data_IF_460824093207
#
_entry.id   IF_460824093207
#
_cell.length_a   1.000
_cell.length_b   1.000
_cell.length_c   1.000
_cell.angle_alpha   90.00
_cell.angle_beta   90.00
_cell.angle_gamma   90.00
#
_symmetry.space_group_name_H-M   'P 1'
#
loop_
_entity.id
_entity.type
_entity.pdbx_description
1 polymer ?
#
# COMPACT_ATOMS: atom_id res chain seq x y z
N UNK A 1 -27.97 -22.85 -45.82
CA UNK A 1 -27.58 -23.99 -45.51
C UNK A 1 -26.29 -23.86 -45.10
N UNK A 2 -26.29 -23.84 -43.64
CA UNK A 2 -24.89 -23.87 -42.94
C UNK A 2 -24.46 -25.32 -42.53
N UNK A 3 -23.49 -26.12 -42.93
CA UNK A 3 -22.85 -27.18 -42.41
C UNK A 3 -21.83 -26.99 -41.69
N UNK A 4 -22.01 -27.46 -40.59
CA UNK A 4 -20.76 -27.66 -39.58
C UNK A 4 -19.67 -28.86 -39.91
N UNK A 5 -18.32 -27.61 -39.76
CA UNK A 5 -17.21 -28.60 -40.06
C UNK A 5 -16.98 -29.52 -39.13
N UNK A 6 -16.55 -30.86 -39.51
CA UNK A 6 -16.29 -31.72 -38.57
C UNK A 6 -15.00 -31.68 -38.02
N UNK A 7 -14.52 -31.14 -36.51
CA UNK A 7 -13.10 -30.77 -36.06
C UNK A 7 -13.24 -32.19 -35.47
N UNK A 8 -11.61 -32.84 -36.26
CA UNK A 8 -10.87 -33.99 -35.48
C UNK A 8 -10.08 -33.26 -34.54
N UNK A 9 -10.80 -33.87 -32.80
CA UNK A 9 -9.54 -33.34 -31.79
C UNK A 9 -8.06 -33.61 -31.86
N UNK A 10 -7.38 -33.30 -31.74
CA UNK A 10 -5.51 -33.58 -31.44
C UNK A 10 -5.53 -34.97 -30.33
N UNK A 11 -4.69 -35.60 -30.66
CA UNK A 11 -4.31 -36.50 -29.67
C UNK A 11 -3.41 -35.71 -28.63
N UNK A 12 -3.93 -36.25 -27.28
CA UNK A 12 -3.27 -35.61 -26.64
C UNK A 12 -1.84 -35.82 -26.09
N UNK A 13 -1.24 -35.32 -25.37
CA UNK A 13 0.26 -35.75 -25.06
C UNK A 13 0.46 -36.11 -23.51
N UNK A 14 1.46 -36.55 -23.21
CA UNK A 14 1.80 -37.25 -22.15
C UNK A 14 1.55 -36.05 -21.20
N UNK A 15 1.68 -35.01 -21.19
CA UNK A 15 1.42 -33.87 -20.32
C UNK A 15 0.29 -33.40 -20.11
N UNK A 16 -0.34 -33.87 -20.75
CA UNK A 16 -2.35 -33.66 -21.21
C UNK A 16 -2.26 -34.42 -20.26
N UNK A 17 -2.13 -35.95 -20.52
CA UNK A 17 -2.53 -36.99 -20.02
C UNK A 17 -2.18 -36.48 -18.43
N UNK A 18 -1.39 -35.71 -17.61
CA UNK A 18 -1.10 -35.68 -16.62
C UNK A 18 -2.02 -34.74 -16.18
N UNK A 19 -2.28 -33.79 -17.33
CA UNK A 19 -3.25 -32.24 -16.59
C UNK A 19 -4.69 -32.95 -16.20
N UNK A 20 -5.08 -34.13 -17.05
CA UNK A 20 -6.57 -34.62 -17.18
C UNK A 20 -6.61 -35.49 -15.95
N UNK A 21 -5.51 -36.32 -15.50
CA UNK A 21 -5.53 -37.32 -14.31
C UNK A 21 -5.72 -36.46 -12.86
N UNK A 22 -4.79 -35.00 -12.74
CA UNK A 22 -4.83 -34.20 -11.76
C UNK A 22 -6.17 -33.87 -11.89
N UNK A 23 -7.02 -33.27 -12.77
CA UNK A 23 -8.13 -32.43 -12.86
C UNK A 23 -9.41 -33.64 -12.30
N UNK A 24 -9.34 -34.68 -13.05
CA UNK A 24 -10.29 -35.76 -12.18
C UNK A 24 -10.44 -36.08 -11.01
N UNK A 25 -8.72 -35.80 -10.38
CA UNK A 25 -8.66 -36.56 -9.52
C UNK A 25 -9.11 -35.42 -8.25
N UNK A 26 -8.94 -34.06 -8.73
CA UNK A 26 -9.09 -32.86 -7.56
C UNK A 26 -10.32 -32.12 -8.05
N UNK A 27 -10.94 -32.18 -9.37
CA UNK A 27 -12.23 -31.83 -9.57
C UNK A 27 -13.52 -32.68 -9.63
N UNK A 28 -14.38 -32.41 -8.78
CA UNK A 28 -15.62 -32.98 -8.89
C UNK A 28 -16.84 -32.26 -8.94
N UNK A 29 -18.15 -32.75 -9.52
CA UNK A 29 -18.67 -31.70 -9.54
C UNK A 29 -20.65 -31.84 -9.06
N UNK A 30 -20.85 -30.70 -8.02
CA UNK A 30 -21.84 -30.97 -7.43
C UNK A 30 -23.92 -31.51 -8.09
N UNK A 31 -24.02 -31.51 -6.95
CA UNK A 31 -25.65 -32.34 -7.75
C UNK A 31 -26.77 -30.51 -7.95
N UNK A 32 -25.68 -29.34 -8.14
CA UNK A 32 -26.49 -28.51 -9.06
C UNK A 32 -25.61 -27.99 -9.57
N UNK A 33 -24.40 -28.75 -10.67
CA UNK A 33 -23.82 -28.46 -11.66
C UNK A 33 -22.51 -27.66 -11.77
N UNK A 34 -22.12 -27.29 -10.02
CA UNK A 34 -20.89 -26.62 -9.87
C UNK A 34 -19.54 -27.57 -9.91
N UNK A 35 -18.46 -26.81 -10.41
CA UNK A 35 -17.37 -27.67 -10.03
C UNK A 35 -16.99 -27.42 -8.37
N UNK A 36 -16.31 -28.53 -7.93
CA UNK A 36 -15.77 -28.42 -6.66
C UNK A 36 -14.64 -29.31 -6.37
N UNK A 37 -13.49 -28.38 -6.26
CA UNK A 37 -12.33 -28.74 -6.37
C UNK A 37 -11.52 -28.61 -5.07
N UNK A 38 -10.77 -29.75 -4.89
CA UNK A 38 -9.98 -30.16 -3.76
C UNK A 38 -8.94 -29.65 -3.02
N UNK A 39 -8.95 -28.53 -2.95
CA UNK A 39 -7.60 -27.87 -2.20
C UNK A 39 -6.26 -29.01 -1.66
N UNK A 40 -5.33 -29.24 -2.23
CA UNK A 40 -4.34 -29.62 -1.22
C UNK A 40 -3.81 -29.40 -0.68
N UNK A 41 -4.12 -29.88 0.94
CA UNK A 41 -3.65 -29.42 2.00
C UNK A 41 -2.20 -29.71 1.73
N UNK A 42 -1.21 -29.07 2.51
CA UNK A 42 -0.28 -29.05 3.24
C UNK A 42 -0.51 -30.18 4.01
N UNK A 43 0.20 -32.00 4.17
CA UNK A 43 0.28 -32.94 5.00
C UNK A 43 1.03 -31.21 6.39
N UNK A 44 0.40 -31.93 7.76
CA UNK A 44 1.26 -31.30 8.96
C UNK A 44 2.61 -30.79 8.86
N UNK A 45 2.89 -29.79 8.63
CA UNK A 45 4.04 -29.18 9.05
C UNK A 45 4.89 -29.68 9.95
N UNK A 46 5.56 -31.26 10.07
CA UNK A 46 6.22 -31.86 10.58
C UNK A 46 7.92 -31.11 10.86
N UNK A 47 8.25 -30.40 9.49
CA UNK A 47 9.48 -29.86 9.42
C UNK A 47 9.30 -28.31 9.32
N UNK A 48 9.43 -27.49 10.62
CA UNK A 48 9.81 -25.97 10.73
C UNK A 48 10.71 -26.10 9.20
N UNK A 49 11.17 -25.25 8.67
CA UNK A 49 12.06 -25.54 7.96
C UNK A 49 13.83 -25.45 8.80
N UNK A 50 14.63 -25.45 7.62
CA UNK A 50 16.23 -25.52 8.33
C UNK A 50 16.71 -24.40 8.84
N UNK A 51 16.17 -23.39 9.59
CA UNK A 51 16.25 -22.23 10.51
C UNK A 51 16.78 -22.42 11.77
N UNK A 52 16.52 -23.74 12.23
CA UNK A 52 17.47 -24.26 13.25
C UNK A 52 19.02 -24.36 13.38
N UNK A 53 18.51 -25.18 12.09
CA UNK A 53 20.11 -25.51 12.10
C UNK A 53 21.05 -24.71 11.11
N UNK A 54 20.40 -23.85 10.69
CA UNK A 54 21.28 -22.66 9.97
C UNK A 54 21.34 -21.79 11.16
N UNK A 55 20.48 -21.59 11.69
CA UNK A 55 20.70 -20.52 13.30
C UNK A 55 21.76 -20.93 13.70
N UNK A 56 22.13 -22.33 14.17
CA UNK A 56 23.39 -23.27 15.24
C UNK A 56 24.58 -23.30 14.14
N UNK A 57 24.33 -22.99 13.32
CA UNK A 57 26.04 -23.06 12.11
C UNK A 57 26.67 -21.80 12.08
N UNK A 58 25.47 -20.74 12.56
CA UNK A 58 25.53 -19.00 12.06
C UNK A 58 26.11 -18.31 13.03
N UNK A 59 25.47 -18.56 14.38
CA UNK A 59 25.67 -17.73 15.61
C UNK A 59 25.88 -18.70 17.34
N UNK A 60 26.90 -19.89 16.98
CA UNK A 60 26.82 -20.58 17.67
C UNK A 60 27.74 -20.44 19.47
N UNK A 61 28.55 -19.20 19.30
CA UNK A 61 29.20 -18.59 20.20
C UNK A 61 28.79 -16.74 20.49
N UNK A 62 28.94 -16.33 22.03
CA UNK A 62 29.16 -14.82 21.84
C UNK A 62 29.55 -14.27 21.59
N UNK A 63 30.76 -14.72 21.47
CA UNK A 63 32.63 -14.23 20.74
C UNK A 63 32.18 -14.06 19.38
N UNK A 64 31.75 -14.79 18.80
CA UNK A 64 31.06 -14.56 17.15
C UNK A 64 30.14 -13.38 17.23
N UNK A 65 28.94 -14.04 17.82
CA UNK A 65 27.54 -12.92 17.90
C UNK A 65 28.52 -11.07 17.87
N UNK A 66 29.52 -11.03 18.94
CA UNK A 66 30.12 -10.01 19.01
C UNK A 66 31.05 -8.87 18.26
N UNK A 67 31.54 -10.92 17.45
CA UNK A 67 32.60 -10.04 16.01
C UNK A 67 31.73 -9.24 15.19
N UNK A 68 30.63 -10.31 14.54
CA UNK A 68 29.21 -9.75 13.79
C UNK A 68 29.06 -8.95 14.17
N UNK A 69 28.57 -8.50 15.43
CA UNK A 69 27.92 -7.29 15.23
C UNK A 69 29.12 -5.92 15.22
N UNK A 70 30.22 -6.11 15.39
CA UNK A 70 31.44 -4.95 15.24
C UNK A 70 31.73 -4.88 13.82
N UNK A 71 31.41 -5.92 13.31
CA UNK A 71 31.54 -5.65 11.40
C UNK A 71 30.31 -4.89 10.78
N UNK A 72 29.32 -5.53 11.27
CA UNK A 72 27.73 -4.85 10.97
C UNK A 72 28.05 -3.49 11.37
N UNK A 73 28.37 -2.90 12.64
CA UNK A 73 28.24 -1.35 12.68
C UNK A 73 29.03 -1.23 11.77
N UNK A 74 30.53 -1.38 11.46
CA UNK A 74 31.70 -1.02 10.90
C UNK A 74 31.07 -0.57 9.05
N UNK A 75 30.58 -1.77 8.83
CA UNK A 75 30.25 -1.56 7.70
C UNK A 75 29.04 -0.79 7.46
N UNK A 76 28.30 -0.58 8.26
CA UNK A 76 27.15 0.35 7.92
C UNK A 76 27.44 2.11 8.34
N UNK A 77 28.23 2.27 8.96
CA UNK A 77 29.04 3.24 9.57
C UNK A 77 29.83 4.42 8.10
N UNK A 78 30.63 3.07 7.26
CA UNK A 78 31.10 3.51 5.95
C UNK A 78 30.05 3.46 5.03
N UNK A 79 28.67 3.83 5.37
CA UNK A 79 27.62 3.94 4.40
C UNK A 79 27.16 5.03 5.28
N UNK A 80 27.39 5.59 6.11
CA UNK A 80 26.75 6.63 6.67
C UNK A 80 25.32 6.86 7.35
N UNK A 81 25.05 4.93 7.83
CA UNK A 81 24.10 4.47 8.67
C UNK A 81 24.38 4.10 10.36
N UNK A 82 23.79 4.88 10.89
CA UNK A 82 23.78 4.64 12.20
C UNK A 82 22.29 3.58 12.92
N UNK A 83 23.22 2.15 13.23
CA UNK A 83 22.27 1.11 13.23
C UNK A 83 21.58 1.35 15.02
N UNK A 84 20.23 1.22 15.01
CA UNK A 84 19.45 1.35 16.45
C UNK A 84 18.53 0.08 16.73
N UNK A 85 18.45 0.23 17.70
CA UNK A 85 17.44 -0.96 18.25
C UNK A 85 17.82 -2.24 18.87
N UNK A 86 19.01 -2.26 18.79
CA UNK A 86 19.71 -3.70 18.92
C UNK A 86 18.89 -3.82 20.14
N UNK A 87 18.94 -5.82 20.19
CA UNK A 87 18.29 -6.59 21.18
C UNK A 87 18.93 -7.98 21.28
N UNK A 88 18.92 -8.78 22.62
CA UNK A 88 19.63 -9.81 22.57
C UNK A 88 19.09 -10.46 24.12
N UNK A 89 18.62 -12.04 23.62
CA UNK A 89 18.79 -12.97 25.11
C UNK A 89 20.31 -13.14 26.14
N UNK A 90 21.22 -12.26 25.61
CA UNK A 90 22.63 -12.39 26.16
C UNK A 90 22.95 -10.95 26.86
N UNK A 91 22.88 -11.16 28.10
CA UNK A 91 23.70 -9.64 29.03
C UNK A 91 24.91 -9.00 28.39
N UNK A 92 25.67 -10.58 27.77
CA UNK A 92 27.30 -10.29 27.58
C UNK A 92 27.33 -9.47 26.62
N UNK A 93 26.48 -9.88 25.16
CA UNK A 93 26.76 -8.79 24.01
C UNK A 93 26.11 -7.82 24.64
N UNK A 94 25.01 -7.56 25.04
CA UNK A 94 24.15 -5.68 25.65
C UNK A 94 25.35 -5.34 26.30
N UNK A 95 25.81 -5.77 26.95
CA UNK A 95 27.07 -4.70 27.68
C UNK A 95 27.74 -3.97 26.84
N UNK A 96 28.33 -4.56 25.54
CA UNK A 96 28.84 -3.64 24.70
C UNK A 96 28.27 -2.88 23.62
N UNK A 97 26.73 -2.57 23.71
CA UNK A 97 26.31 -1.69 23.02
C UNK A 97 25.88 -0.20 24.15
N UNK A 98 25.76 0.44 23.27
CA UNK A 98 25.57 1.92 24.47
C UNK A 98 23.90 1.75 24.24
N UNK A 99 23.37 1.98 25.77
CA UNK A 99 22.03 2.17 26.05
C UNK A 99 21.56 2.63 25.33
N UNK A 100 21.97 3.74 24.61
CA UNK A 100 20.62 4.68 23.98
C UNK A 100 20.64 4.27 22.47
N UNK A 101 21.61 2.98 22.14
CA UNK A 101 21.07 2.03 20.59
C UNK A 101 20.00 0.77 21.30
N UNK A 102 20.10 0.45 21.98
CA UNK A 102 19.51 -1.13 22.87
C UNK A 102 18.16 -0.44 22.91
N UNK A 103 16.93 -1.30 22.28
CA UNK A 103 15.61 -1.43 22.71
C UNK A 103 15.46 -2.40 23.95
N UNK A 104 15.51 -2.24 25.10
CA UNK A 104 15.24 -2.65 26.89
C UNK A 104 13.86 -2.76 27.11
N UNK A 105 12.59 -2.27 25.89
CA UNK A 105 11.09 -2.65 25.98
C UNK A 105 10.76 -3.80 25.29
N UNK A 106 10.09 -4.53 25.84
CA UNK A 106 9.23 -5.98 24.90
C UNK A 106 8.73 -5.19 24.25
N UNK A 107 9.25 -5.47 22.69
CA UNK A 107 8.72 -4.69 21.56
C UNK A 107 7.16 -5.79 21.59
N UNK A 108 6.12 -5.11 21.56
CA UNK A 108 5.05 -5.74 20.67
C UNK A 108 4.75 -5.28 19.61
N UNK A 109 5.04 -6.38 18.56
CA UNK A 109 4.63 -6.37 17.22
C UNK A 109 3.64 -5.71 16.73
N UNK A 110 2.91 -4.64 17.50
CA UNK A 110 1.84 -4.28 17.30
C UNK A 110 1.40 -2.87 16.93
N UNK A 111 2.16 -1.95 16.50
CA UNK A 111 1.94 -0.59 15.96
C UNK A 111 2.28 -0.08 14.35
N UNK A 112 3.16 -1.18 13.54
CA UNK A 112 3.74 -0.43 11.89
C UNK A 112 4.22 -2.07 11.65
N UNK A 113 3.33 -2.48 10.89
CA UNK A 113 3.74 -3.74 9.89
C UNK A 113 4.93 -4.58 10.50
N UNK A 114 4.50 -5.81 10.91
CA UNK A 114 4.32 -7.27 10.44
C UNK A 114 4.11 -8.13 11.41
N UNK A 115 2.76 -8.48 11.26
CA UNK A 115 1.86 -9.77 12.01
C UNK A 115 2.33 -10.84 11.42
N UNK A 116 3.39 -11.37 12.10
CA UNK A 116 3.35 -12.71 12.41
C UNK A 116 2.98 -13.51 13.88
N UNK A 117 1.72 -14.10 13.90
CA UNK A 117 1.19 -14.45 14.76
C UNK A 117 0.72 -13.97 16.20
N UNK A 118 0.69 -12.40 16.70
CA UNK A 118 0.48 -11.73 17.77
C UNK A 118 1.25 -12.08 19.26
N UNK A 119 2.60 -13.05 18.47
CA UNK A 119 3.19 -13.36 19.68
C UNK A 119 4.13 -11.89 19.80
N UNK A 120 4.46 -11.55 21.41
CA UNK A 120 5.52 -10.52 21.91
C UNK A 120 6.68 -11.57 22.27
N UNK A 121 8.26 -11.56 21.72
CA UNK A 121 8.90 -11.86 22.60
C UNK A 121 9.70 -10.97 23.46
N UNK A 122 9.96 -11.45 24.95
CA UNK A 122 10.54 -10.94 25.68
C UNK A 122 11.91 -11.46 26.18
N UNK A 123 13.27 -10.59 25.70
CA UNK A 123 14.51 -11.20 25.47
C UNK A 123 15.34 -10.95 26.53
N UNK A 124 14.55 -10.79 27.91
CA UNK A 124 15.37 -11.14 28.85
C UNK A 124 15.09 -12.48 29.95
N UNK A 125 13.56 -12.67 29.16
CA UNK A 125 13.59 -14.12 29.77
C UNK A 125 13.53 -15.51 28.34
N UNK A 126 13.88 -15.02 27.80
CA UNK A 126 13.32 -15.74 26.35
C UNK A 126 12.19 -16.28 25.74
N UNK A 127 11.07 -15.89 26.56
CA UNK A 127 9.55 -16.22 26.53
C UNK A 127 9.12 -15.18 25.57
N UNK A 128 8.18 -16.05 24.61
CA UNK A 128 7.30 -15.49 23.88
C UNK A 128 5.80 -15.50 24.36
N UNK A 129 5.27 -14.43 24.39
CA UNK A 129 4.36 -14.50 25.52
C UNK A 129 2.94 -13.82 24.31
N UNK A 130 1.33 -13.92 24.52
CA UNK A 130 0.70 -12.96 23.93
C UNK A 130 -0.35 -11.95 24.42
N UNK A 131 -0.31 -11.12 24.05
CA UNK A 131 -1.15 -9.80 24.41
C UNK A 131 -3.03 -9.99 24.90
N UNK A 132 -3.80 -10.86 25.64
CA UNK A 132 -5.15 -10.88 25.77
C UNK A 132 -5.42 -9.66 26.61
N UNK A 133 -5.91 -8.46 25.77
CA UNK A 133 -7.11 -7.35 26.19
C UNK A 133 -8.39 -7.77 26.39
N UNK A 134 -8.32 -8.69 27.10
CA UNK A 134 -10.02 -8.58 27.79
C UNK A 134 -10.54 -6.71 28.04
N UNK A 135 -11.02 -6.93 27.38
CA UNK A 135 -11.56 -5.48 28.45
C UNK A 135 -13.00 -5.38 28.69
N UNK A 136 -12.61 -5.60 30.40
CA UNK A 136 -13.36 -6.06 31.64
C UNK A 136 -14.12 -4.50 31.74
N UNK A 137 -15.36 -4.01 31.37
CA UNK A 137 -15.65 -2.67 31.78
C UNK A 137 -16.20 -2.86 33.18
N UNK A 138 -15.75 -1.97 34.11
CA UNK A 138 -16.21 -1.09 35.27
C UNK A 138 -17.22 -1.72 35.74
N UNK A 139 -18.02 -3.27 36.36
CA UNK A 139 -19.21 -3.12 36.68
C UNK A 139 -19.56 -2.74 38.26
N UNK A 140 -20.31 -1.52 37.66
CA UNK A 140 -20.12 -0.48 39.63
C UNK A 140 -21.29 -1.12 40.14
N UNK A 141 -21.77 -1.28 41.38
CA UNK A 141 -23.36 -1.75 41.94
C UNK A 141 -24.31 -0.95 41.20
N UNK A 142 -24.14 0.62 40.97
CA UNK A 142 -25.10 1.32 40.68
C UNK A 142 -25.40 1.36 39.28
N UNK A 143 -24.66 0.41 37.92
CA UNK A 143 -24.71 0.29 36.57
C UNK A 143 -25.64 -1.44 36.35
N UNK A 144 -25.19 -1.92 37.49
CA UNK A 144 -26.02 -3.61 38.00
C UNK A 144 -27.37 -3.47 38.32
N UNK A 145 -28.04 -2.89 39.39
CA UNK A 145 -29.07 -2.07 39.89
C UNK A 145 -30.29 -1.44 38.67
N UNK A 146 -29.14 -0.59 38.36
CA UNK A 146 -30.30 -0.11 37.15
C UNK A 146 -30.19 -0.99 35.84
N UNK A 147 -29.32 -1.90 35.83
CA UNK A 147 -30.17 -2.86 34.92
C UNK A 147 -30.81 -4.11 35.22
N UNK A 148 -30.41 -4.51 35.90
CA UNK A 148 -31.91 -5.33 36.92
C UNK A 148 -32.97 -4.25 37.05
N UNK A 149 -33.02 -3.31 37.36
CA UNK A 149 -34.35 -2.29 37.33
C UNK A 149 -34.94 -2.05 35.93
N UNK A 150 -34.51 -1.83 34.92
CA UNK A 150 -34.96 -1.90 33.68
C UNK A 150 -35.46 -3.18 33.45
N UNK A 151 -34.71 -4.25 33.43
CA UNK A 151 -34.97 -5.64 33.15
C UNK A 151 -36.40 -5.69 33.72
N UNK A 152 -36.72 -5.32 34.88
CA UNK A 152 -38.10 -5.97 35.62
C UNK A 152 -39.08 -4.92 35.00
N UNK A 153 -38.82 -3.53 34.77
CA UNK A 153 -40.19 -2.78 34.28
C UNK A 153 -39.89 -3.36 32.47
N UNK A 154 -39.09 -4.10 32.06
CA UNK A 154 -39.33 -4.62 30.74
C UNK A 154 -40.24 -6.14 30.83
N UNK A 155 -40.07 -6.68 31.60
CA UNK A 155 -40.91 -7.81 32.27
C UNK A 155 -42.34 -7.54 32.46
N UNK A 156 -42.63 -6.17 32.92
CA UNK A 156 -43.78 -5.82 33.61
C UNK A 156 -44.08 -5.24 32.29
N UNK A 157 -43.44 -4.68 30.72
CA UNK A 157 -44.42 -3.61 29.91
C UNK A 157 -43.93 -2.84 30.09
N UNK A 158 -43.18 -2.07 31.46
CA UNK A 158 -43.55 -0.46 31.90
C UNK A 158 -42.38 0.12 30.75
N UNK A 159 -42.80 1.44 30.57
CA UNK A 159 -41.95 2.49 29.65
C UNK A 159 -40.46 2.74 30.48
N UNK A 160 -39.25 2.45 29.87
CA UNK A 160 -37.74 2.39 30.23
C UNK A 160 -37.71 4.50 30.92
N UNK A 161 -37.07 4.25 31.99
CA UNK A 161 -36.87 5.50 32.16
C UNK A 161 -36.08 6.87 31.39
N UNK A 162 -34.68 5.60 31.02
CA UNK A 162 -33.71 6.10 30.00
C UNK A 162 -33.65 6.87 28.39
N UNK A 163 -33.49 7.65 28.43
CA UNK A 163 -34.11 8.29 26.51
C UNK A 163 -33.33 7.33 25.91
N UNK A 164 -32.64 7.00 25.76
CA UNK A 164 -31.92 6.16 24.20
C UNK A 164 -32.91 5.23 24.16
N UNK A 165 -32.74 4.01 25.10
CA UNK A 165 -33.70 2.65 24.70
C UNK A 165 -34.57 2.47 24.42
N UNK A 166 -35.37 4.19 24.95
CA UNK A 166 -37.33 4.00 25.54
C UNK A 166 -37.59 4.58 23.64
N UNK A 167 -36.65 5.03 22.83
CA UNK A 167 -37.62 5.46 21.53
C UNK A 167 -37.10 3.63 20.82
N UNK A 168 -36.51 3.16 20.78
CA UNK A 168 -36.83 1.80 20.22
C UNK A 168 -37.70 0.48 20.56
N UNK A 169 -38.68 1.45 21.61
CA UNK A 169 -40.01 0.39 22.23
C UNK A 169 -39.12 -1.30 22.64
N UNK A 170 -38.28 -1.36 23.52
CA UNK A 170 -37.98 -2.53 23.94
C UNK A 170 -39.09 -3.17 24.30
N UNK A 171 -38.90 -4.39 24.54
CA UNK A 171 -39.71 -5.39 25.02
C UNK A 171 -39.43 -6.47 25.60
N UNK A 172 -39.63 -7.51 26.31
CA UNK A 172 -38.64 -9.30 26.10
C UNK A 172 -40.12 -10.08 25.98
N UNK A 173 -39.41 -10.98 25.16
CA UNK A 173 -39.55 -12.04 24.56
C UNK A 173 -38.79 -12.83 25.10
N UNK A 174 -39.24 -14.20 24.99
CA UNK A 174 -38.32 -15.60 25.23
C UNK A 174 -36.93 -15.67 25.72
N UNK A 175 -37.12 -14.15 26.93
CA UNK A 175 -35.97 -13.69 27.67
C UNK A 175 -34.83 -13.08 26.76
N UNK A 176 -35.49 -12.83 25.83
CA UNK A 176 -34.72 -12.03 24.83
C UNK A 176 -34.97 -10.54 24.96
N UNK A 177 -34.54 -9.58 25.09
CA UNK A 177 -34.70 -7.72 24.30
C UNK A 177 -35.11 -8.00 23.13
N UNK A 178 -36.08 -7.05 22.47
CA UNK A 178 -36.41 -7.42 20.95
C UNK A 178 -37.02 -6.09 20.85
N UNK A 179 -36.97 -5.43 19.55
CA UNK A 179 -37.07 -3.84 19.48
C UNK A 179 -38.60 -4.26 18.82
N UNK A 180 -39.07 -3.43 19.36
CA UNK A 180 -40.75 -2.59 18.84
C UNK A 180 -40.54 -1.90 17.74
N UNK A 181 -41.66 -2.01 16.75
CA UNK A 181 -41.81 -1.18 15.62
C UNK A 181 -42.94 -1.58 14.98
N UNK A 182 -42.88 -0.79 13.71
CA UNK A 182 -44.47 -0.43 13.14
C UNK A 182 -44.98 -1.65 12.36
N UNK A 183 -44.01 -2.77 12.34
CA UNK A 183 -44.40 -3.94 11.38
C UNK A 183 -45.34 -4.96 12.22
N UNK A 184 -46.39 -4.64 12.94
CA UNK A 184 -47.03 -5.61 13.81
C UNK A 184 -47.57 -6.22 12.82
N UNK A 185 -48.48 -5.92 11.72
CA UNK A 185 -49.65 -6.36 11.04
C UNK A 185 -48.87 -6.54 9.58
N UNK A 186 -47.44 -6.37 9.15
CA UNK A 186 -46.96 -7.09 7.90
C UNK A 186 -47.48 -8.56 7.83
N UNK A 187 -47.01 -9.24 6.61
CA UNK A 187 -47.13 -10.29 6.99
C UNK A 187 -45.92 -10.97 6.37
N UNK A 188 -45.13 -11.06 7.41
CA UNK A 188 -43.74 -11.40 7.75
C UNK A 188 -43.50 -12.21 9.16
N UNK A 189 -42.16 -12.74 9.11
CA UNK A 189 -41.69 -13.67 10.08
C UNK A 189 -41.91 -12.98 11.60
N UNK A 190 -41.93 -13.70 12.75
CA UNK A 190 -41.98 -12.75 13.69
C UNK A 190 -40.59 -12.10 14.55
N UNK A 191 -39.70 -12.73 14.23
CA UNK A 191 -38.04 -12.58 14.16
C UNK A 191 -37.87 -10.79 13.14
N UNK A 192 -38.68 -10.60 11.85
CA UNK A 192 -38.70 -9.29 11.14
C UNK A 192 -39.26 -8.39 11.85
N UNK A 193 -40.21 -8.89 11.98
CA UNK A 193 -40.76 -7.77 12.75
C UNK A 193 -40.43 -7.29 13.99
N UNK A 194 -39.97 -7.91 14.91
CA UNK A 194 -39.17 -7.79 15.91
C UNK A 194 -38.22 -8.29 16.25
N UNK A 195 -37.07 -7.49 16.01
CA UNK A 195 -35.88 -8.21 15.76
C UNK A 195 -34.88 -7.99 17.28
N UNK A 196 -33.61 -9.09 17.40
CA UNK A 196 -33.16 -9.00 18.48
C UNK A 196 -32.16 -8.25 19.06
N UNK A 197 -32.41 -7.54 19.93
CA UNK A 197 -31.58 -6.49 19.99
C UNK A 197 -29.77 -6.84 20.67
N UNK A 198 -29.03 -5.96 19.78
CA UNK A 198 -27.74 -6.39 20.54
C UNK A 198 -26.94 -5.39 20.79
N UNK A 199 -25.95 -5.20 21.39
CA UNK A 199 -25.08 -3.76 21.77
C UNK A 199 -23.43 -3.94 20.89
N UNK A 200 -23.60 -2.42 20.23
CA UNK A 200 -22.21 -1.92 19.27
C UNK A 200 -20.69 -2.66 20.38
N UNK A 201 -21.33 -3.10 21.52
CA UNK A 201 -19.51 -3.02 21.97
C UNK A 201 -19.19 -4.83 22.10
N UNK A 202 -20.12 -5.22 21.62
CA UNK A 202 -19.96 -6.99 21.97
C UNK A 202 -19.11 -7.69 20.96
N UNK A 203 -18.18 -8.43 20.91
CA UNK A 203 -17.49 -8.95 20.59
C UNK A 203 -18.12 -10.21 19.84
N UNK A 204 -19.28 -10.87 19.99
CA UNK A 204 -20.04 -11.29 19.28
C UNK A 204 -20.50 -10.82 17.75
N UNK A 205 -21.76 -9.68 17.82
CA UNK A 205 -22.08 -8.60 17.15
C UNK A 205 -20.57 -8.69 15.93
N UNK A 206 -19.50 -8.84 16.68
CA UNK A 206 -17.70 -8.37 15.35
C UNK A 206 -17.91 -9.76 14.46
N UNK A 207 -18.12 -11.16 15.11
CA UNK A 207 -18.15 -12.23 14.74
C UNK A 207 -19.18 -12.63 13.60
N UNK A 208 -20.60 -12.19 14.39
CA UNK A 208 -21.91 -12.27 13.43
C UNK A 208 -21.72 -11.46 11.75
N UNK A 209 -21.46 -10.24 11.75
CA UNK A 209 -21.05 -9.96 10.57
C UNK A 209 -20.13 -10.07 10.08
N UNK A 210 -18.53 -10.93 10.72
CA UNK A 210 -18.01 -11.49 9.72
C UNK A 210 -18.87 -12.91 8.91
N UNK A 211 -19.14 -14.05 9.50
CA UNK A 211 -19.84 -15.16 9.70
C UNK A 211 -21.04 -14.74 8.39
N UNK A 212 -21.76 -13.88 8.62
CA UNK A 212 -23.02 -13.21 7.26
C UNK A 212 -22.02 -12.76 6.47
N UNK A 213 -20.94 -12.05 6.43
CA UNK A 213 -20.37 -10.99 5.03
C UNK A 213 -19.68 -12.20 4.35
N UNK A 214 -19.28 -13.42 4.67
CA UNK A 214 -18.51 -14.61 4.21
C UNK A 214 -19.90 -15.35 3.91
N UNK A 215 -20.70 -15.81 3.65
CA UNK A 215 -22.12 -16.75 3.98
C UNK A 215 -22.40 -16.18 2.73
N UNK A 216 -22.87 -14.67 2.63
CA UNK A 216 -23.38 -14.24 1.49
C UNK A 216 -22.27 -14.09 0.89
N UNK A 217 -21.37 -14.28 0.49
CA UNK A 217 -20.28 -13.68 -0.42
C UNK A 217 -20.12 -12.27 -0.94
N UNK A 218 -19.19 -11.82 0.38
CA UNK A 218 -18.35 -10.20 0.76
C UNK A 218 -19.73 -9.32 0.38
N UNK A 219 -21.37 -9.54 0.64
CA UNK A 219 -21.86 -8.47 -0.10
C UNK A 219 -21.31 -7.05 0.79
N UNK A 220 -21.85 -6.00 0.11
CA UNK A 220 -21.68 -4.77 0.81
C UNK A 220 -22.04 -4.61 1.34
N UNK A 221 -21.87 -3.12 2.09
CA UNK A 221 -23.12 -2.63 3.03
C UNK A 221 -24.20 -3.02 3.60
N UNK A 222 -24.97 -2.14 2.85
CA UNK A 222 -26.17 -2.39 2.65
C UNK A 222 -27.07 -3.76 2.80
N UNK A 223 -26.75 -4.43 1.89
CA UNK A 223 -27.22 -5.84 1.59
C UNK A 223 -27.21 -6.53 2.60
N UNK A 224 -26.10 -6.52 3.50
CA UNK A 224 -25.84 -7.06 4.33
C UNK A 224 -26.03 -6.34 6.18
N UNK A 225 -26.50 -5.27 5.83
CA UNK A 225 -27.38 -4.74 6.78
C UNK A 225 -28.65 -5.08 6.92
N UNK A 226 -29.24 -4.71 5.67
CA UNK A 226 -30.32 -5.77 5.23
C UNK A 226 -30.90 -7.14 5.93
N UNK A 227 -30.39 -8.03 5.42
CA UNK A 227 -30.11 -9.14 6.31
C UNK A 227 -30.05 -9.76 7.61
N UNK A 228 -29.15 -9.21 8.23
CA UNK A 228 -29.25 -8.94 9.77
C UNK A 228 -30.15 -8.11 10.26
N UNK A 229 -30.97 -7.33 9.58
CA UNK A 229 -31.81 -6.68 10.27
C UNK A 229 -33.13 -7.46 10.25
N UNK A 230 -33.03 -8.63 9.15
CA UNK A 230 -34.05 -9.76 9.77
C UNK A 230 -34.38 -10.15 10.76
N UNK A 231 -33.31 -10.15 11.63
CA UNK A 231 -33.48 -11.20 13.11
C UNK A 231 -32.75 -9.94 14.43
N UNK A 232 -31.77 -9.37 13.73
CA UNK A 232 -30.84 -8.47 14.47
C UNK A 232 -31.31 -6.80 14.25
N UNK A 233 -31.20 -6.36 15.48
CA UNK A 233 -31.11 -5.11 15.39
C UNK A 233 -30.37 -4.47 16.33
N UNK A 234 -28.73 -4.33 15.54
CA UNK A 234 -27.34 -3.98 15.68
C UNK A 234 -27.23 -2.37 16.24
N UNK A 235 -27.47 -1.74 17.51
CA UNK A 235 -27.33 -0.39 17.42
C UNK A 235 -25.79 0.03 16.89
N UNK A 236 -26.23 0.74 16.17
CA UNK A 236 -24.95 1.49 15.30
C UNK A 236 -24.52 0.50 13.83
N UNK A 237 -25.04 -0.15 13.19
CA UNK A 237 -25.15 -1.34 12.18
C UNK A 237 -23.98 -0.74 11.12
N UNK A 238 -24.58 0.20 10.95
CA UNK A 238 -23.89 0.94 9.61
C UNK A 238 -22.50 1.07 9.91
N UNK A 239 -22.18 1.36 10.35
CA UNK A 239 -20.66 1.95 11.07
C UNK A 239 -19.86 0.45 10.85
N UNK A 240 -20.38 -0.20 12.42
CA UNK A 240 -19.78 -1.30 12.22
C UNK A 240 -19.42 -2.29 11.13
N UNK A 241 -20.32 -2.63 10.60
CA UNK A 241 -20.69 -3.31 9.46
C UNK A 241 -19.63 -2.54 8.42
N UNK A 242 -19.40 -1.92 8.25
CA UNK A 242 -18.59 -0.72 7.22
C UNK A 242 -17.21 -0.75 7.77
N UNK A 243 -17.02 -0.62 9.07
CA UNK A 243 -15.75 -1.50 9.78
C UNK A 243 -14.93 -2.63 9.80
N UNK A 244 -16.04 -3.50 9.59
CA UNK A 244 -15.93 -5.13 9.38
C UNK A 244 -15.21 -5.79 8.19
N UNK A 245 -16.41 -4.78 7.05
CA UNK A 245 -15.74 -4.89 5.31
C UNK A 245 -14.77 -4.61 4.63
N UNK A 246 -14.10 -2.93 5.74
CA UNK A 246 -12.70 -2.80 5.33
C UNK A 246 -11.68 -3.66 5.81
N UNK A 247 -11.90 -4.41 6.83
CA UNK A 247 -10.67 -5.16 7.39
C UNK A 247 -10.82 -6.50 7.28
N UNK A 248 -11.67 -6.75 5.95
CA UNK A 248 -11.64 -8.25 4.83
C UNK A 248 -10.58 -8.00 4.03
N UNK A 249 -9.73 -8.47 4.09
CA UNK A 249 -8.82 -8.87 3.02
C UNK A 249 -9.47 -9.24 1.50
N UNK A 250 -10.69 -10.20 1.55
CA UNK A 250 -11.19 -10.10 0.12
C UNK A 250 -11.64 -8.91 -0.94
N UNK A 251 -12.77 -8.36 0.37
CA UNK A 251 -13.06 -6.93 -0.21
C UNK A 251 -12.16 -6.09 -0.55
N UNK A 252 -10.91 -5.87 0.13
CA UNK A 252 -9.65 -5.12 0.01
C UNK A 252 -9.20 -5.44 -1.47
N UNK A 253 -8.98 -6.31 -1.62
CA UNK A 253 -7.63 -6.88 -2.98
C UNK A 253 -9.07 -6.56 -3.98
N UNK A 254 -10.34 -7.22 -3.81
CA UNK A 254 -11.34 -6.82 -4.84
C UNK A 254 -11.91 -5.52 -5.75
N UNK A 255 -11.82 -4.52 -4.53
CA UNK A 255 -12.12 -3.01 -4.57
C UNK A 255 -10.60 -2.11 -4.13
N UNK A 256 -9.56 -2.21 -5.26
CA UNK A 256 -8.41 -1.35 -5.35
C UNK A 256 -9.16 0.03 -5.75
N UNK A 257 -8.79 0.85 -4.82
CA UNK A 257 -8.85 2.41 -5.51
C UNK A 257 -7.63 2.98 -6.55
N UNK A 258 -7.80 2.96 -7.65
CA UNK A 258 -6.80 3.92 -8.66
C UNK A 258 -5.90 4.82 -7.88
N UNK A 259 -5.27 5.07 -7.77
CA UNK A 259 -4.64 5.96 -7.44
C UNK A 259 -4.34 6.95 -8.56
N UNK A 260 -4.78 8.29 -8.70
CA UNK A 260 -4.75 8.72 -10.10
C UNK A 260 -3.73 9.25 -9.88
N UNK A 261 -2.44 9.57 -10.74
CA UNK A 261 -1.40 10.69 -10.78
C UNK A 261 -2.34 11.93 -10.46
N UNK A 262 -1.63 12.84 -9.55
CA UNK A 262 -2.46 14.16 -10.19
C UNK A 262 -1.78 14.56 -11.59
N UNK A 263 -2.35 15.35 -12.21
CA UNK A 263 -2.07 15.62 -13.60
C UNK A 263 -1.16 17.12 -13.19
N UNK A 264 -0.31 17.15 -13.69
CA UNK A 264 0.56 18.28 -13.75
C UNK A 264 0.07 19.39 -14.36
N UNK A 265 0.50 20.13 -14.43
CA UNK A 265 -0.31 21.77 -14.47
C UNK A 265 0.53 21.54 -16.88
N UNK A 266 0.08 22.12 -17.48
CA UNK A 266 -0.09 21.67 -19.06
C UNK A 266 1.01 22.80 -18.95
N UNK A 267 2.02 22.45 -19.96
CA UNK A 267 2.89 23.13 -20.38
C UNK A 267 2.55 24.76 -21.11
N UNK A 268 3.31 26.05 -21.02
CA UNK A 268 2.88 27.13 -21.67
C UNK A 268 2.80 26.81 -22.49
N UNK A 269 3.56 25.92 -23.61
CA UNK A 269 3.50 25.87 -24.68
C UNK A 269 2.38 25.02 -25.73
N UNK A 270 1.58 24.39 -24.27
CA UNK A 270 0.33 23.68 -25.16
C UNK A 270 -0.88 25.03 -24.86
N UNK A 271 -0.57 25.57 -24.07
CA UNK A 271 -1.76 26.81 -23.88
C UNK A 271 -1.54 28.32 -24.15
N UNK A 272 -0.27 28.88 -25.03
CA UNK A 272 -0.16 29.45 -25.88
C UNK A 272 -0.85 28.89 -27.43
N UNK A 273 -1.26 29.87 -27.78
CA UNK A 273 -1.76 29.77 -29.36
C UNK A 273 -0.44 29.89 -29.97
N UNK A 274 0.19 29.58 -31.07
CA UNK A 274 1.40 29.97 -32.18
C UNK A 274 0.97 29.34 -33.47
N UNK A 275 0.89 30.57 -34.33
CA UNK A 275 0.48 30.00 -35.83
C UNK A 275 0.98 28.68 -36.22
N UNK A 276 0.02 28.22 -37.04
CA UNK A 276 0.19 26.60 -37.38
C UNK A 276 1.36 25.99 -37.85
N UNK A 277 2.34 27.10 -38.08
CA UNK A 277 3.59 26.41 -39.31
C UNK A 277 4.97 26.13 -38.29
N UNK A 278 5.18 26.66 -37.31
CA UNK A 278 6.55 26.33 -35.91
C UNK A 278 6.81 25.09 -35.83
N UNK A 279 6.05 24.04 -35.55
CA UNK A 279 6.25 22.86 -34.58
C UNK A 279 5.91 21.60 -35.30
N UNK A 280 6.55 21.22 -35.93
CA UNK A 280 6.71 19.67 -36.55
C UNK A 280 7.05 18.79 -35.25
N UNK A 281 6.49 17.66 -34.34
CA UNK A 281 7.25 17.19 -33.13
C UNK A 281 7.71 15.59 -33.66
N UNK A 282 8.66 15.61 -33.82
CA UNK A 282 9.99 14.41 -34.26
C UNK A 282 10.15 13.86 -33.02
N UNK A 283 9.32 12.72 -32.70
CA UNK A 283 9.67 12.01 -31.73
C UNK A 283 10.62 11.07 -31.60
N UNK A 284 11.68 11.32 -31.27
CA UNK A 284 13.26 10.54 -31.02
C UNK A 284 12.97 10.10 -29.74
N UNK A 285 13.07 8.80 -29.24
CA UNK A 285 12.84 8.34 -27.65
C UNK A 285 14.87 7.85 -27.64
N UNK A 286 15.13 7.85 -25.99
CA UNK A 286 16.51 6.79 -25.64
C UNK A 286 17.43 8.73 -25.03
N UNK A 287 17.97 8.78 -24.36
CA UNK A 287 17.61 8.86 -22.12
C UNK A 287 18.50 9.72 -22.18
N UNK A 288 17.95 11.12 -21.20
CA UNK A 288 18.20 11.65 -21.02
C UNK A 288 18.57 11.83 -19.57
N UNK A 289 20.58 11.84 -19.92
CA UNK A 289 21.54 12.31 -18.94
C UNK A 289 21.09 13.87 -18.57
N UNK A 290 20.53 14.67 -17.88
CA UNK A 290 20.34 16.14 -17.47
C UNK A 290 21.44 16.24 -16.68
N UNK A 291 22.09 16.93 -16.24
CA UNK A 291 22.58 17.70 -15.68
C UNK A 291 21.86 19.19 -15.30
N UNK A 292 21.10 19.03 -14.22
CA UNK A 292 20.56 20.31 -13.26
C UNK A 292 21.17 21.81 -13.38
N UNK A 293 20.82 22.41 -14.76
CA UNK A 293 21.55 23.73 -13.99
C UNK A 293 20.11 24.55 -14.34
N UNK A 294 19.60 25.35 -12.94
CA UNK A 294 18.67 26.21 -12.86
C UNK A 294 19.62 27.65 -12.37
N UNK A 295 19.84 28.23 -12.71
CA UNK A 295 20.63 29.95 -12.48
C UNK A 295 21.54 30.71 -13.59
N UNK A 296 20.58 31.28 -14.10
CA UNK A 296 21.08 32.64 -15.07
C UNK A 296 22.46 33.16 -14.01
N UNK A 297 24.00 32.58 -14.87
CA UNK A 297 24.93 32.82 -13.95
C UNK A 297 25.64 33.65 -15.34
N UNK A 298 26.00 34.73 -16.01
CA UNK A 298 26.35 34.84 -17.32
C UNK A 298 27.80 34.67 -17.34
N UNK A 299 27.96 33.14 -18.17
CA UNK A 299 28.88 32.33 -17.71
C UNK A 299 29.82 32.23 -19.03
N UNK A 300 30.87 32.69 -19.26
CA UNK A 300 31.64 33.03 -20.31
C UNK A 300 31.37 33.83 -21.85
N UNK A 301 31.85 35.19 -21.04
CA UNK A 301 32.21 36.16 -22.40
C UNK A 301 33.05 36.12 -22.79
N UNK A 302 32.57 35.54 -24.49
CA UNK A 302 33.79 34.89 -25.23
C UNK A 302 34.88 35.81 -25.07
N UNK A 303 36.20 34.72 -25.62
CA UNK A 303 37.08 35.44 -25.76
C UNK A 303 38.39 35.62 -26.77
N UNK A 304 38.78 36.58 -26.98
CA UNK A 304 39.41 36.46 -28.40
C UNK A 304 40.79 35.84 -28.51
N UNK A 305 40.96 34.86 -29.59
CA UNK A 305 41.70 33.61 -29.56
C UNK A 305 41.11 32.41 -29.55
N UNK A 306 39.70 32.34 -28.94
CA UNK A 306 39.04 30.82 -28.48
C UNK A 306 38.45 30.42 -29.93
N UNK A 307 39.05 28.79 -29.81
CA UNK A 307 38.27 28.31 -31.06
C UNK A 307 36.84 27.71 -30.89
N UNK A 308 36.17 28.31 -31.86
CA UNK A 308 34.63 28.37 -31.56
C UNK A 308 33.92 27.39 -32.74
N UNK A 309 32.91 26.47 -32.47
CA UNK A 309 32.16 26.07 -33.67
C UNK A 309 31.10 26.97 -34.27
N UNK A 310 30.52 27.64 -35.21
CA UNK A 310 29.83 28.36 -35.89
C UNK A 310 28.53 28.04 -35.90
N UNK A 311 27.68 27.80 -35.62
CA UNK A 311 25.81 27.51 -35.51
C UNK A 311 25.02 28.03 -36.71
N UNK A 312 25.38 27.20 -37.88
CA UNK A 312 24.49 27.66 -39.29
C UNK A 312 23.32 26.49 -39.14
N UNK A 313 22.03 27.25 -39.02
CA UNK A 313 20.62 26.74 -39.17
C UNK A 313 20.92 25.11 -40.50
N UNK A 314 21.22 26.17 -41.52
CA UNK A 314 21.04 25.08 -42.91
C UNK A 314 22.48 23.74 -43.08
N UNK A 315 22.92 23.75 -42.18
CA UNK A 315 23.82 22.32 -42.07
C UNK A 315 23.47 21.79 -40.60
N UNK A 316 23.68 20.45 -40.74
CA UNK A 316 23.78 19.62 -39.51
C UNK A 316 24.84 19.73 -38.64
N UNK A 317 24.62 19.91 -37.44
CA UNK A 317 25.60 20.39 -36.55
C UNK A 317 27.00 18.87 -36.30
N UNK A 318 26.96 18.11 -37.37
CA UNK A 318 28.41 18.07 -37.23
C UNK A 318 28.92 18.66 -38.38
N UNK A 319 28.68 19.35 -38.76
CA UNK A 319 29.45 19.60 -40.49
C UNK A 319 29.64 21.56 -40.04
N UNK A 320 29.38 22.09 -39.02
CA UNK A 320 29.37 23.30 -38.41
C UNK A 320 30.91 23.84 -38.84
N UNK A 321 31.17 25.14 -39.22
CA UNK A 321 32.46 25.11 -39.82
C UNK A 321 33.02 25.84 -38.48
N UNK A 322 34.35 25.02 -38.43
CA UNK A 322 35.58 25.54 -37.46
C UNK A 322 35.72 27.37 -37.28
N UNK A 323 35.62 28.12 -36.17
CA UNK A 323 36.38 29.49 -36.77
C UNK A 323 36.74 30.07 -35.07
N UNK A 324 38.10 30.65 -35.48
CA UNK A 324 38.79 31.26 -34.00
C UNK A 324 37.99 32.62 -33.99
N UNK A 325 38.18 33.43 -32.73
CA UNK A 325 37.66 34.81 -32.26
C UNK A 325 38.87 35.73 -32.54
N UNK A 326 38.74 36.32 -34.14
CA UNK A 326 39.61 37.25 -34.07
C UNK A 326 39.48 39.00 -33.41
N UNK A 327 38.43 39.31 -33.30
CA UNK A 327 38.08 40.41 -32.56
C UNK A 327 36.35 40.45 -32.02
N UNK A 328 36.40 41.22 -30.86
CA UNK A 328 34.89 41.16 -30.46
C UNK A 328 34.48 42.99 -30.27
N UNK A 329 33.24 42.89 -30.25
CA UNK A 329 32.86 44.12 -30.47
C UNK A 329 31.77 44.28 -29.10
N UNK A 330 32.10 45.08 -28.11
CA UNK A 330 31.44 45.39 -26.93
C UNK A 330 30.36 46.43 -26.87
N UNK A 331 29.37 45.95 -26.41
CA UNK A 331 28.31 47.10 -26.88
C UNK A 331 28.46 48.25 -25.47
N UNK A 332 27.79 49.07 -25.18
CA UNK A 332 27.75 50.05 -24.56
C UNK A 332 27.35 49.43 -22.87
N UNK A 333 26.81 48.57 -22.67
CA UNK A 333 26.89 47.41 -21.26
C UNK A 333 28.38 46.68 -21.35
N UNK A 334 29.44 46.85 -21.98
CA UNK A 334 30.79 46.22 -22.23
C UNK A 334 30.64 44.64 -22.43
N UNK A 335 28.93 44.33 -22.89
CA UNK A 335 29.01 42.46 -23.51
C UNK A 335 29.51 42.54 -24.42
N UNK A 336 30.09 41.51 -25.28
CA UNK A 336 29.86 41.52 -26.28
C UNK A 336 29.22 41.00 -27.20
N UNK A 337 28.09 41.31 -28.03
CA UNK A 337 27.01 40.70 -28.55
C UNK A 337 27.60 40.35 -30.27
N UNK A 338 28.16 40.77 -30.87
CA UNK A 338 28.86 40.25 -32.06
C UNK A 338 30.54 40.58 -31.85
N UNK A 339 30.99 39.13 -32.46
CA UNK A 339 32.14 38.93 -32.96
C UNK A 339 32.69 38.63 -34.27
N UNK A 340 34.08 39.19 -34.68
CA UNK A 340 34.97 39.15 -35.95
C UNK A 340 35.28 37.49 -35.89
N UNK A 341 34.79 36.22 -36.29
CA UNK A 341 35.42 35.11 -36.58
C UNK A 341 36.11 34.68 -37.98
N UNK A 342 37.15 34.13 -37.94
CA UNK A 342 38.40 33.79 -39.04
C UNK A 342 37.85 31.86 -38.98
N UNK A 343 37.09 31.65 -40.01
CA UNK A 343 37.43 30.20 -41.11
C UNK A 343 38.41 29.73 -41.36
N UNK A 344 38.73 28.98 -42.02
CA UNK A 344 39.72 28.33 -43.17
C UNK A 344 39.64 29.13 -44.16
N UNK A 345 38.37 29.57 -44.84
CA UNK A 345 37.91 30.12 -46.25
C UNK A 345 37.84 31.61 -45.88
N UNK A 346 37.39 32.24 -44.96
CA UNK A 346 36.94 33.59 -45.08
C UNK A 346 37.14 34.57 -43.21
N UNK A 347 36.90 35.40 -43.17
CA UNK A 347 36.70 36.06 -41.72
C UNK A 347 35.47 37.14 -42.18
N UNK A 348 34.42 37.06 -41.24
CA UNK A 348 32.97 37.77 -41.07
C UNK A 348 32.52 37.77 -39.97
N UNK A 349 31.82 38.35 -39.18
CA UNK A 349 30.56 38.92 -37.76
C UNK A 349 29.56 37.94 -37.73
N UNK A 350 29.74 37.31 -36.76
CA UNK A 350 28.81 36.30 -35.83
C UNK A 350 28.31 36.98 -34.79
N UNK A 351 26.78 36.91 -34.98
CA UNK A 351 26.22 37.19 -33.02
C UNK A 351 26.94 35.88 -32.28
N UNK A 352 27.42 36.29 -30.93
CA UNK A 352 28.28 35.86 -30.06
C UNK A 352 27.34 34.65 -29.50
N UNK A 353 25.52 34.50 -29.54
CA UNK A 353 25.06 33.51 -29.75
C UNK A 353 25.02 32.02 -30.57
N UNK A 354 25.57 32.44 -31.64
CA UNK A 354 25.61 31.21 -32.83
C UNK A 354 26.99 31.02 -32.78
N UNK A 355 28.11 31.30 -31.70
CA UNK A 355 29.52 30.71 -31.31
C UNK A 355 29.07 29.81 -30.45
N UNK A 356 30.07 28.34 -30.69
CA UNK A 356 29.36 27.61 -29.22
C UNK A 356 31.01 27.24 -29.04
N UNK A 357 31.58 27.77 -27.86
CA UNK A 357 33.39 27.20 -27.37
C UNK A 357 32.87 26.07 -27.17
N UNK A 358 34.72 25.44 -28.08
CA UNK A 358 34.86 24.20 -28.00
C UNK A 358 35.19 24.09 -26.02
N UNK A 359 35.00 22.82 -25.33
CA UNK A 359 35.59 22.91 -24.20
C UNK A 359 36.85 23.11 -24.51
N UNK A 360 37.26 23.89 -23.44
CA UNK A 360 39.42 23.57 -23.71
C UNK A 360 39.53 22.25 -23.37
N UNK A 361 40.53 21.68 -24.29
CA UNK A 361 42.09 21.04 -24.53
C UNK A 361 42.81 21.76 -23.21
N UNK A 362 42.76 21.55 -21.70
CA UNK A 362 43.66 21.76 -21.13
C UNK A 362 44.50 20.94 -21.29
#
# INVERSE_FOLDING_TARGET
MWELEDFTPPVPTSEDSICENYFVENVSRNSFGRYEVALPFKADPTHLGDSFALSQTRLPDIKNAVTVHTQLVKLFENGGFQMVKWMSNSNELLSQIPDFLQLNTPIAFDKESLKVLGLEWNPSSDNFSFKISVSVSPCTKRNMLSLVAQYKLLSENKPLKSNFLRKLNPFIKDHVIRVGGRLSNANVAFDHKHPILLPKSDPFVNLLIDYNHKKYCHTGTHLLQSLLQQNYWIIAARGIIRQRIWKCNHCFRLNPKPNYPIMSDLPSERIQWYNIIGNVGILNTFPHSKPDKKWNTPTNPAQIGMIVVIIQNNIPPLQWPLAIIEKLYPGKDGISRVALVRTKNSSYTRPVAKLCPLPNQS
#
